data_IF_711342248476
#
_entry.id   IF_711342248476
#
_cell.length_a   1.000
_cell.length_b   1.000
_cell.length_c   1.000
_cell.angle_alpha   90.00
_cell.angle_beta   90.00
_cell.angle_gamma   90.00
#
_symmetry.space_group_name_H-M   'P 1'
#
loop_
_entity.id
_entity.type
_entity.pdbx_description
1 polymer ?
#
# COMPACT_ATOMS: atom_id res chain seq x y z
N UNK A 1 -10.57 -30.93 21.52
CA UNK A 1 -8.91 -30.55 22.06
C UNK A 1 -8.50 -29.64 20.66
N UNK A 2 -9.20 -30.12 18.99
CA UNK A 2 -8.53 -29.40 18.69
C UNK A 2 -8.31 -27.96 18.60
N UNK A 3 -9.91 -27.51 19.08
CA UNK A 3 -10.41 -26.07 18.66
C UNK A 3 -9.50 -24.75 18.64
N UNK A 4 -8.87 -25.39 20.01
CA UNK A 4 -7.98 -24.23 20.55
C UNK A 4 -6.71 -24.03 19.49
N UNK A 5 -6.11 -25.10 18.93
CA UNK A 5 -5.12 -25.07 18.04
C UNK A 5 -5.61 -24.62 16.52
N UNK A 6 -6.56 -24.95 16.32
CA UNK A 6 -7.25 -24.24 14.78
C UNK A 6 -7.31 -22.42 15.14
N UNK A 7 -7.74 -22.43 16.20
CA UNK A 7 -8.54 -20.74 16.67
C UNK A 7 -7.00 -20.13 16.86
N UNK A 8 -6.17 -20.61 17.32
CA UNK A 8 -4.57 -20.07 17.37
C UNK A 8 -4.14 -19.80 16.22
N UNK A 9 -4.18 -20.68 14.82
CA UNK A 9 -3.86 -20.79 13.91
C UNK A 9 -3.93 -19.65 12.78
N UNK A 10 -5.61 -19.73 13.25
CA UNK A 10 -5.85 -18.48 12.12
C UNK A 10 -5.89 -17.13 12.80
N UNK A 11 -6.26 -16.88 14.34
CA UNK A 11 -6.05 -15.61 14.60
C UNK A 11 -4.21 -15.69 14.46
N UNK A 12 -3.65 -16.13 14.72
CA UNK A 12 -1.86 -15.82 14.31
C UNK A 12 -1.88 -15.50 12.74
N UNK A 13 -2.43 -16.30 11.56
CA UNK A 13 -2.33 -15.85 10.48
C UNK A 13 -2.89 -14.70 10.08
N UNK A 14 -4.02 -14.05 10.71
CA UNK A 14 -4.45 -12.61 10.81
C UNK A 14 -3.57 -11.95 10.87
N UNK A 15 -2.99 -12.05 12.08
CA UNK A 15 -1.89 -10.68 12.64
C UNK A 15 -1.03 -10.70 11.77
N UNK A 16 -0.43 -11.92 11.42
CA UNK A 16 0.75 -12.14 10.42
C UNK A 16 0.40 -11.37 9.12
N UNK A 17 -0.65 -11.79 8.77
CA UNK A 17 -0.81 -11.46 6.87
C UNK A 17 -1.11 -9.33 7.27
N UNK A 18 -1.33 -8.74 8.17
CA UNK A 18 -1.82 -7.63 8.26
C UNK A 18 -0.07 -6.75 8.76
N UNK A 19 0.74 -7.70 9.37
CA UNK A 19 2.30 -7.12 9.80
C UNK A 19 2.80 -7.44 8.65
N UNK A 20 2.76 -8.47 7.54
CA UNK A 20 3.24 -8.29 6.92
C UNK A 20 3.31 -7.55 5.47
N UNK A 21 1.77 -7.84 5.05
CA UNK A 21 1.53 -6.33 4.37
C UNK A 21 1.65 -4.91 4.23
N UNK A 22 1.68 -5.09 5.82
CA UNK A 22 1.99 -3.40 6.37
C UNK A 22 3.71 -2.71 5.89
N UNK A 23 4.60 -4.07 6.57
CA UNK A 23 6.09 -4.16 6.19
C UNK A 23 6.54 -4.21 5.26
N UNK A 24 6.01 -5.25 4.27
CA UNK A 24 6.45 -5.41 2.64
C UNK A 24 6.20 -3.94 1.91
N UNK A 25 4.78 -3.69 1.91
CA UNK A 25 4.26 -1.95 1.35
C UNK A 25 5.34 -0.92 1.95
N UNK A 26 5.88 -1.07 3.30
CA UNK A 26 7.13 -0.07 3.95
C UNK A 26 8.24 -0.01 3.22
N UNK A 27 8.91 -0.92 3.23
CA UNK A 27 9.91 -1.77 2.70
C UNK A 27 10.13 -1.03 0.98
N UNK A 28 8.81 -1.49 0.40
CA UNK A 28 8.48 -1.11 -1.13
C UNK A 28 8.85 0.21 -1.40
N UNK A 29 7.93 0.71 -0.53
CA UNK A 29 7.80 2.07 -0.81
C UNK A 29 8.84 2.83 -0.84
N UNK A 30 9.81 2.80 0.51
CA UNK A 30 10.92 3.06 0.77
C UNK A 30 11.86 3.18 -0.55
N UNK A 31 12.02 1.88 -0.73
CA UNK A 31 12.96 1.65 -2.60
C UNK A 31 12.68 2.13 -3.77
N UNK A 32 11.02 2.28 -3.85
CA UNK A 32 10.54 2.50 -4.88
C UNK A 32 10.44 4.48 -4.31
N UNK A 33 10.68 5.13 -3.39
CA UNK A 33 10.38 6.46 -3.05
C UNK A 33 10.91 7.50 -4.44
N UNK A 34 10.03 8.26 -4.72
CA UNK A 34 10.06 9.51 -6.04
C UNK A 34 9.84 8.92 -7.13
N UNK A 35 9.80 7.27 -7.49
CA UNK A 35 9.27 6.55 -8.69
C UNK A 35 7.51 6.20 -8.38
N UNK A 36 6.60 5.95 -7.14
CA UNK A 36 5.54 5.77 -7.21
C UNK A 36 4.33 6.89 -7.83
N UNK A 37 3.54 6.24 -8.41
CA UNK A 37 2.29 7.22 -8.97
C UNK A 37 2.50 7.94 -7.89
N UNK A 38 1.78 7.86 -6.27
CA UNK A 38 1.54 8.63 -5.28
C UNK A 38 2.85 9.66 -5.06
N UNK A 39 3.82 9.40 -5.72
CA UNK A 39 5.07 10.10 -5.16
C UNK A 39 5.05 11.57 -6.50
N UNK A 40 4.49 11.38 -7.77
CA UNK A 40 4.95 12.12 -8.91
C UNK A 40 3.55 12.20 -9.07
N UNK A 41 2.24 11.91 -8.62
CA UNK A 41 0.64 12.25 -9.21
C UNK A 41 0.75 13.90 -9.52
N UNK A 42 1.17 14.91 -8.68
CA UNK A 42 0.54 16.05 -8.33
C UNK A 42 1.37 16.59 -9.97
N UNK A 43 2.58 15.95 -10.53
CA UNK A 43 2.86 16.87 -11.25
C UNK A 43 1.76 16.76 -12.93
N UNK A 44 1.13 15.76 -12.49
CA UNK A 44 0.19 15.33 -13.78
C UNK A 44 -1.25 15.23 -13.62
N UNK A 45 -1.39 15.59 -12.75
CA UNK A 45 -3.06 16.52 -12.05
C UNK A 45 -3.29 17.64 -12.27
N UNK A 46 -2.15 18.94 -11.95
CA UNK A 46 -2.43 20.25 -12.10
C UNK A 46 -1.91 20.52 -13.90
N UNK A 47 -1.37 20.15 -14.30
CA UNK A 47 -1.09 19.83 -15.98
C UNK A 47 -2.04 19.38 -16.80
N UNK A 48 -3.08 18.74 -16.44
CA UNK A 48 -4.35 18.45 -16.75
C UNK A 48 -5.28 19.53 -16.59
N UNK A 49 -5.54 20.31 -15.63
CA UNK A 49 -6.32 21.55 -15.73
C UNK A 49 -6.17 22.58 -16.05
N UNK A 50 -4.50 22.82 -15.81
CA UNK A 50 -3.92 23.77 -16.87
C UNK A 50 -3.78 23.76 -18.72
N UNK A 51 -4.48 22.67 -19.31
CA UNK A 51 -4.34 22.46 -20.38
C UNK A 51 -6.04 22.61 -20.95
N UNK A 52 -6.84 22.37 -20.20
CA UNK A 52 -8.13 22.43 -20.18
C UNK A 52 -9.00 23.84 -20.32
N UNK A 53 -8.10 24.74 -20.05
CA UNK A 53 -8.24 26.35 -20.11
C UNK A 53 -7.65 26.86 -20.88
N UNK A 54 -7.05 26.21 -22.18
CA UNK A 54 -6.43 26.62 -23.20
C UNK A 54 -7.34 26.19 -24.76
N UNK A 55 -8.19 25.74 -24.32
CA UNK A 55 -9.19 24.85 -25.35
C UNK A 55 -9.93 26.20 -25.67
#
# INVERSE_FOLDING_TARGET
RNTIFLTTIFAGAFVTNIAFDTAANGIWDQINKGRQWKDIKHKYMDSGEAEEDDE
#
